data_IF_052040218829
#
_entry.id   IF_052040218829
#
_cell.length_a   1.000
_cell.length_b   1.000
_cell.length_c   1.000
_cell.angle_alpha   90.00
_cell.angle_beta   90.00
_cell.angle_gamma   90.00
#
_symmetry.space_group_name_H-M   'P 1'
#
loop_
_entity.id
_entity.type
_entity.pdbx_description
1 polymer ?
#
# COMPACT_ATOMS: atom_id res chain seq x y z
N UNK A 1 19.18 -8.74 5.42
CA UNK A 1 18.80 -8.10 3.53
C UNK A 1 17.41 -8.48 3.24
N UNK A 2 17.32 -7.43 2.49
CA UNK A 2 15.65 -7.19 2.37
C UNK A 2 15.58 -8.73 1.68
N UNK A 3 13.19 -8.47 1.70
CA UNK A 3 13.31 -9.66 0.76
C UNK A 3 11.30 -9.12 0.12
N UNK A 4 10.73 -9.42 -0.90
CA UNK A 4 10.02 -9.28 -1.35
C UNK A 4 8.66 -9.95 -0.33
N UNK A 5 7.73 -8.84 -0.67
CA UNK A 5 6.49 -9.58 0.12
C UNK A 5 5.41 -8.82 -0.20
N UNK A 6 4.05 -9.79 -0.33
CA UNK A 6 2.99 -8.77 -0.73
C UNK A 6 1.66 -8.70 0.58
N UNK A 7 0.88 -7.78 0.19
CA UNK A 7 0.23 -7.34 1.07
C UNK A 7 -1.15 -7.06 0.39
N UNK A 8 -2.52 -8.18 0.30
CA UNK A 8 -3.62 -7.96 -0.37
C UNK A 8 -4.77 -7.15 0.42
N UNK A 9 -5.42 -5.94 0.27
CA UNK A 9 -6.10 -5.29 1.01
C UNK A 9 -7.41 -4.94 0.21
N UNK A 10 -8.71 -4.81 0.78
CA UNK A 10 -9.69 -4.58 0.66
C UNK A 10 -10.45 -3.40 0.97
N UNK A 11 -10.76 -2.34 0.73
CA UNK A 11 -11.24 -1.49 0.82
C UNK A 11 -13.09 -0.60 0.52
N UNK A 12 -13.91 -0.60 1.30
CA UNK A 12 -15.36 -0.25 0.14
C UNK A 12 -15.14 1.69 0.18
N UNK A 13 -15.82 1.68 -0.93
CA UNK A 13 -15.64 2.97 -1.47
C UNK A 13 -16.64 3.63 -2.61
N UNK A 14 -16.99 4.54 -1.89
CA UNK A 14 -18.38 5.46 -2.91
C UNK A 14 -18.07 5.39 -4.24
N UNK A 15 -18.94 5.73 -5.07
CA UNK A 15 -18.35 5.04 -6.48
C UNK A 15 -17.68 5.86 -7.46
N UNK A 16 -17.65 8.03 -6.99
CA UNK A 16 -16.67 8.72 -7.01
C UNK A 16 -15.23 8.96 -6.69
N UNK A 17 -15.67 8.24 -5.00
CA UNK A 17 -13.90 7.94 -5.03
C UNK A 17 -12.75 7.85 -5.57
N UNK A 18 -11.43 8.38 -5.31
CA UNK A 18 -10.08 8.10 -5.88
C UNK A 18 -9.62 7.00 -5.57
N UNK A 19 -9.45 6.05 -6.41
CA UNK A 19 -8.90 4.45 -5.85
C UNK A 19 -7.43 4.71 -5.53
N UNK A 20 -7.11 5.60 -5.85
CA UNK A 20 -5.68 5.71 -5.73
C UNK A 20 -5.16 6.09 -4.41
N UNK A 21 -6.58 7.00 -3.66
CA UNK A 21 -6.22 7.71 -2.36
C UNK A 21 -5.78 6.79 -1.10
N UNK A 22 -6.05 5.49 -1.40
CA UNK A 22 -5.51 4.31 0.03
C UNK A 22 -4.62 3.79 0.06
N UNK A 23 -3.61 3.77 -1.72
CA UNK A 23 -2.18 3.97 -1.85
C UNK A 23 -1.54 4.81 -1.01
N UNK A 24 -1.93 5.64 -1.60
CA UNK A 24 -1.83 7.08 -1.28
C UNK A 24 -1.36 7.10 0.33
N UNK A 25 -2.36 6.64 0.91
CA UNK A 25 -2.34 6.62 2.33
C UNK A 25 -1.06 5.62 2.80
N UNK A 26 -1.19 4.80 2.24
CA UNK A 26 0.20 3.73 2.66
C UNK A 26 1.10 4.22 2.75
N UNK A 27 1.71 4.97 1.21
CA UNK A 27 2.78 6.01 0.96
C UNK A 27 3.33 6.48 2.24
N UNK A 28 2.20 7.33 2.60
CA UNK A 28 2.40 8.02 4.13
C UNK A 28 2.81 7.12 5.05
N UNK A 29 2.47 6.27 5.14
CA UNK A 29 2.29 5.55 6.54
C UNK A 29 4.15 4.83 6.34
N UNK A 30 3.94 4.33 5.48
CA UNK A 30 5.54 3.73 5.15
C UNK A 30 6.59 4.75 4.58
N UNK A 31 6.43 5.54 4.20
CA UNK A 31 7.58 6.92 3.71
C UNK A 31 7.49 7.68 4.63
N UNK A 32 6.77 8.14 5.74
CA UNK A 32 6.61 8.85 6.98
C UNK A 32 6.24 10.28 5.92
N UNK A 33 7.73 10.78 5.24
CA UNK A 33 7.06 12.16 4.51
C UNK A 33 7.44 11.44 2.86
N UNK A 34 6.57 12.74 2.11
CA UNK A 34 6.86 12.40 0.46
C UNK A 34 8.10 12.84 0.18
N UNK A 35 8.83 13.65 0.79
CA UNK A 35 9.94 14.28 0.35
C UNK A 35 11.40 13.48 1.04
N UNK A 36 11.38 12.18 1.23
CA UNK A 36 12.70 11.06 1.79
C UNK A 36 13.37 11.26 0.53
N UNK A 37 14.95 11.76 0.73
CA UNK A 37 15.79 10.77 -0.23
C UNK A 37 15.63 9.40 -0.66
N UNK A 38 15.75 8.61 -1.92
CA UNK A 38 15.31 7.62 -1.77
C UNK A 38 16.89 6.53 -1.41
N UNK A 39 16.80 5.46 -0.78
CA UNK A 39 15.75 4.01 -1.24
C UNK A 39 14.68 5.22 0.06
N UNK A 40 13.34 3.92 0.13
CA UNK A 40 12.54 4.28 1.17
C UNK A 40 12.98 3.75 2.43
N UNK A 41 12.67 4.60 3.92
CA UNK A 41 14.06 4.21 4.60
C UNK A 41 12.93 3.46 5.18
N UNK A 42 11.68 2.37 5.60
CA UNK A 42 11.33 1.62 6.31
C UNK A 42 11.02 0.45 4.96
N UNK A 43 10.48 0.30 4.07
CA UNK A 43 10.29 -0.30 2.87
C UNK A 43 9.91 0.27 1.33
N UNK A 44 10.54 -0.15 0.08
CA UNK A 44 10.31 0.57 -0.96
C UNK A 44 8.82 -0.34 -1.23
N UNK A 45 8.17 0.26 -1.96
CA UNK A 45 6.75 -0.46 -2.10
C UNK A 45 6.15 -0.29 -3.62
N UNK A 46 5.35 -0.41 -3.49
CA UNK A 46 4.26 -0.58 -4.85
C UNK A 46 2.69 -0.70 -4.61
N UNK A 47 1.31 0.01 -5.14
CA UNK A 47 0.43 -0.22 -4.74
C UNK A 47 -0.10 -0.35 -5.99
N UNK A 48 -0.97 -0.94 -6.34
CA UNK A 48 -1.88 -1.21 -7.39
C UNK A 48 -3.34 -1.04 -7.05
N UNK A 49 -4.29 -0.52 -7.46
CA UNK A 49 -5.82 -0.78 -7.04
C UNK A 49 -6.60 -0.77 -7.83
N UNK A 50 -7.92 -1.67 -8.08
CA UNK A 50 -8.69 -2.09 -8.86
C UNK A 50 -9.94 -2.10 -8.27
N UNK A 51 -10.74 -1.47 -9.05
CA UNK A 51 -12.65 -0.96 -8.33
C UNK A 51 -13.07 -2.72 -9.26
N UNK A 52 -13.95 -2.90 -8.28
CA UNK A 52 -15.46 -3.93 -8.33
C UNK A 52 -16.01 -3.44 -8.15
N UNK A 53 -16.98 -2.39 -8.78
CA UNK A 53 -18.20 -1.75 -7.80
C UNK A 53 -18.05 -1.11 -6.85
N UNK A 54 -18.33 -1.00 -5.51
CA UNK A 54 -18.09 -0.32 -4.48
C UNK A 54 -16.64 -1.22 -3.91
N UNK A 55 -16.08 -2.19 -4.27
CA UNK A 55 -15.39 -2.62 -3.73
C UNK A 55 -14.33 -2.01 -4.70
N UNK A 56 -12.57 -1.82 -3.42
CA UNK A 56 -11.39 -1.23 -4.19
C UNK A 56 -10.51 -2.52 -3.93
N UNK A 57 -9.79 -3.09 -4.91
CA UNK A 57 -8.93 -4.07 -4.20
C UNK A 57 -7.71 -3.64 -4.46
N UNK A 58 -6.54 -3.49 -3.37
CA UNK A 58 -5.44 -3.08 -2.96
C UNK A 58 -4.44 -4.45 -3.18
N UNK A 59 -3.74 -4.20 -3.73
CA UNK A 59 -2.08 -5.30 -4.60
C UNK A 59 -1.07 -4.47 -3.66
N UNK A 60 0.11 -4.64 -2.86
CA UNK A 60 0.76 -3.99 -2.10
C UNK A 60 1.87 -4.88 -2.52
N UNK A 61 3.14 -4.63 -3.36
CA UNK A 61 4.35 -5.04 -3.44
C UNK A 61 5.12 -4.28 -2.53
N UNK A 62 6.00 -4.81 -1.53
CA UNK A 62 7.18 -4.57 -0.67
C UNK A 62 8.40 -5.40 -0.18
N UNK A 63 9.46 -4.22 -0.31
CA UNK A 63 10.38 -5.09 0.26
C UNK A 63 10.67 -4.45 1.61
N UNK A 64 11.33 -5.37 2.44
CA UNK A 64 11.64 -5.33 3.68
C UNK A 64 12.60 -6.18 4.41
N UNK A 65 13.18 -6.32 5.92
CA UNK A 65 13.97 -7.50 6.58
C UNK A 65 12.84 -8.28 7.15
N UNK A 66 13.16 -9.62 6.43
CA UNK A 66 12.21 -10.37 7.20
C UNK A 66 11.85 -10.27 8.56
N UNK A 67 12.41 -10.10 9.81
CA UNK A 67 12.33 -9.17 11.22
C UNK A 67 11.51 -7.92 10.98
N UNK A 68 11.29 -6.76 10.72
CA UNK A 68 10.39 -6.51 9.89
C UNK A 68 9.17 -6.35 9.15
N UNK A 69 8.78 -7.28 8.47
CA UNK A 69 7.36 -7.74 7.86
C UNK A 69 6.17 -7.37 8.50
N UNK A 70 5.88 -8.07 9.48
CA UNK A 70 5.15 -7.87 10.61
C UNK A 70 4.67 -6.77 10.75
N UNK A 71 5.80 -5.39 11.06
CA UNK A 71 5.41 -4.07 11.54
C UNK A 71 5.26 -3.06 10.12
N UNK A 72 5.55 -3.59 8.64
CA UNK A 72 5.20 -3.25 7.76
C UNK A 72 4.00 -3.20 7.62
N UNK A 73 3.24 -4.76 7.70
CA UNK A 73 1.86 -5.09 7.33
C UNK A 73 1.08 -4.17 8.37
N UNK A 74 1.44 -4.02 9.96
CA UNK A 74 0.48 -3.37 10.52
C UNK A 74 0.31 -1.78 10.49
N UNK A 75 1.96 -1.54 9.64
CA UNK A 75 1.55 0.07 9.14
C UNK A 75 0.55 0.09 7.89
N UNK A 76 0.34 -0.37 7.30
CA UNK A 76 -0.37 -0.91 5.69
C UNK A 76 -1.87 -0.33 6.32
N UNK A 77 -2.21 -1.83 7.37
CA UNK A 77 -3.27 -1.76 8.15
C UNK A 77 -4.19 -0.68 8.69
N UNK A 78 -3.22 -0.30 9.50
CA UNK A 78 -3.43 0.94 10.16
C UNK A 78 -3.43 2.13 9.14
N UNK A 79 -2.89 2.71 8.24
CA UNK A 79 -3.45 3.41 7.02
C UNK A 79 -4.58 3.26 6.54
N UNK A 80 -4.69 1.68 6.47
CA UNK A 80 -6.10 1.90 5.59
C UNK A 80 -7.13 1.82 6.34
N UNK A 81 -7.28 1.79 7.82
CA UNK A 81 -8.21 1.83 8.58
C UNK A 81 -8.57 3.35 9.33
N UNK A 82 -7.86 4.10 8.66
CA UNK A 82 -8.35 5.02 8.33
C UNK A 82 -9.44 5.77 7.57
N UNK A 83 -10.43 6.80 7.78
CA UNK A 83 -11.63 6.33 7.40
C UNK A 83 -11.42 7.65 6.17
N UNK A 84 -10.60 7.94 5.23
CA UNK A 84 -9.85 8.72 4.14
C UNK A 84 -8.93 9.15 3.75
N UNK A 85 -8.43 10.19 3.57
CA UNK A 85 -7.00 10.63 3.22
C UNK A 85 -7.55 12.23 2.07
N UNK A 86 -7.37 13.50 2.25
CA UNK A 86 -7.37 14.48 2.12
C UNK A 86 -6.59 14.71 0.98
N UNK A 87 -7.06 14.75 -0.21
CA UNK A 87 -6.39 14.83 -1.46
C UNK A 87 -5.72 16.46 -1.66
N UNK A 88 -4.73 16.35 -2.51
CA UNK A 88 -3.88 18.11 -2.69
C UNK A 88 -4.93 19.05 -3.07
N UNK A 89 -6.26 18.52 -3.79
CA UNK A 89 -6.93 19.81 -4.35
C UNK A 89 -8.11 19.56 -3.18
N UNK A 90 -7.84 19.35 -1.75
CA UNK A 90 -8.61 19.61 -1.03
C UNK A 90 -9.86 18.85 -0.60
N UNK A 91 -9.97 17.74 -1.61
CA UNK A 91 -10.93 16.86 -1.63
C UNK A 91 -10.90 15.91 -0.52
N UNK A 92 -11.66 15.17 0.57
CA UNK A 92 -11.54 13.80 0.68
C UNK A 92 -11.65 12.93 0.24
N UNK A 93 -11.00 11.97 0.02
CA UNK A 93 -11.26 10.43 -0.65
C UNK A 93 -11.64 9.87 0.65
N UNK A 94 -12.85 9.32 0.85
CA UNK A 94 -13.59 8.16 1.93
C UNK A 94 -13.64 7.10 2.20
N UNK A 95 -13.45 6.19 2.36
CA UNK A 95 -13.35 4.52 2.47
C UNK A 95 -13.46 3.83 3.71
N UNK A 96 -13.93 2.86 3.77
CA UNK A 96 -14.10 1.69 4.63
C UNK A 96 -13.00 0.40 4.74
N UNK A 97 -12.11 0.62 5.75
CA UNK A 97 -11.69 -0.79 5.26
C UNK A 97 -12.36 -2.08 5.75
N UNK A 98 -12.24 -3.36 5.16
CA UNK A 98 -12.63 -4.51 4.96
C UNK A 98 -11.94 -5.91 5.57
N UNK A 99 -10.64 -5.61 4.99
CA UNK A 99 -9.50 -6.53 5.61
C UNK A 99 -8.47 -6.49 4.39
N UNK A 100 -7.17 -7.33 5.33
CA UNK A 100 -6.57 -7.53 4.60
C UNK A 100 -5.56 -8.86 5.22
N UNK A 101 -4.37 -9.38 3.98
CA UNK A 101 -4.05 -10.95 4.38
C UNK A 101 -2.82 -10.51 3.40
N UNK A 102 -1.66 -11.10 4.07
CA UNK A 102 -0.24 -11.75 3.47
C UNK A 102 -0.77 -12.45 1.91
N UNK A 103 0.16 -12.16 0.94
CA UNK A 103 -0.02 -12.79 -0.14
C UNK A 103 0.97 -13.25 -0.59
N UNK A 104 1.10 -14.10 -1.99
CA UNK A 104 2.59 -14.39 -2.86
C UNK A 104 2.48 -13.36 -3.85
N UNK A 105 3.63 -13.09 -4.29
CA UNK A 105 4.90 -12.44 -5.20
C UNK A 105 4.29 -13.17 -6.45
N UNK A 106 3.83 -12.95 -7.71
CA UNK A 106 3.14 -13.77 -8.92
C UNK A 106 4.62 -13.73 -9.52
N UNK A 107 4.62 -14.38 -10.12
CA UNK A 107 5.21 -14.86 -11.72
C UNK A 107 5.41 -13.33 -12.72
N UNK A 108 4.35 -12.64 -12.94
CA UNK A 108 4.20 -11.49 -13.71
C UNK A 108 4.97 -10.37 -12.38
N UNK A 109 4.77 -10.59 -11.25
CA UNK A 109 6.00 -9.57 -10.31
C UNK A 109 6.78 -9.75 -10.14
N UNK A 110 7.21 -10.81 -10.76
CA UNK A 110 9.23 -11.26 -9.55
C UNK A 110 9.86 -10.07 -10.32
N UNK A 111 9.86 -9.88 -11.64
CA UNK A 111 10.78 -8.98 -12.06
C UNK A 111 10.35 -7.03 -10.94
N UNK A 112 9.56 -6.71 -10.91
CA UNK A 112 9.21 -6.06 -9.76
C UNK A 112 9.62 -5.90 -8.39
N UNK A 113 9.48 -7.24 -8.07
CA UNK A 113 9.57 -7.51 -6.72
C UNK A 113 11.34 -7.23 -6.04
N UNK A 114 11.86 -8.10 -7.30
CA UNK A 114 13.54 -7.84 -7.48
C UNK A 114 14.14 -6.03 -7.65
N UNK A 115 14.16 -5.33 -8.55
CA UNK A 115 14.00 -4.03 -7.74
C UNK A 115 13.66 -3.30 -6.81
N UNK A 116 12.48 -3.48 -6.29
CA UNK A 116 12.30 -2.82 -4.97
C UNK A 116 13.18 -3.48 -3.63
N UNK A 117 13.34 -4.91 -3.78
CA UNK A 117 14.55 -5.54 -3.01
C UNK A 117 15.81 -4.63 -3.44
N UNK A 118 16.19 -4.24 -4.38
CA UNK A 118 17.76 -3.85 -4.69
C UNK A 118 17.27 -1.87 -4.66
N UNK A 119 16.93 -1.24 -3.91
CA UNK A 119 16.56 -0.22 -3.87
C UNK A 119 17.05 -0.08 -2.48
#
# INVERSE_FOLDING_TARGET
MRQAFVHDAVVSMEADGDVRAPGAAITVALCGHWEHEPPCPLAPHHTTAARSGDEVRLRVLFAAEPAAEAEVRGRIEAALSRAGLDGPDGVVTRWRFRGARPGLVRSDEAGHAERLVQT
#
